data_IF_354725086379
#
_entry.id   IF_354725086379
#
_cell.length_a   1.000
_cell.length_b   1.000
_cell.length_c   1.000
_cell.angle_alpha   90.00
_cell.angle_beta   90.00
_cell.angle_gamma   90.00
#
_symmetry.space_group_name_H-M   'P 1'
#
loop_
_entity.id
_entity.type
_entity.pdbx_description
1 polymer ?
#
# COMPACT_ATOMS: atom_id res chain seq x y z
N UNK A 1 -0.40 -5.68 -9.73
CA UNK A 1 -1.34 -6.16 -9.07
C UNK A 1 -2.46 -5.71 -8.20
N UNK A 2 -2.85 -5.38 -7.81
CA UNK A 2 -3.37 -4.33 -6.23
C UNK A 2 -3.87 -5.96 -5.35
N UNK A 3 -4.14 -5.44 -4.17
CA UNK A 3 -4.15 -6.46 -2.81
C UNK A 3 -5.34 -7.09 -3.02
N UNK A 4 -6.35 -5.82 -3.38
CA UNK A 4 -7.98 -6.81 -3.87
C UNK A 4 -7.76 -7.66 -4.69
N UNK A 5 -7.16 -7.49 -5.76
CA UNK A 5 -6.99 -8.18 -7.67
C UNK A 5 -6.26 -9.85 -7.06
N UNK A 6 -5.16 -9.33 -5.79
CA UNK A 6 -4.95 -10.48 -5.88
C UNK A 6 -5.36 -11.59 -4.49
N UNK A 7 -6.21 -11.00 -4.00
CA UNK A 7 -6.70 -11.70 -3.04
C UNK A 7 -7.97 -12.71 -3.63
N UNK A 8 -8.74 -11.74 -4.47
CA UNK A 8 -10.11 -12.17 -5.87
C UNK A 8 -9.58 -13.63 -6.87
N UNK A 9 -8.15 -13.75 -6.83
CA UNK A 9 -7.80 -14.62 -7.25
C UNK A 9 -6.99 -16.07 -6.40
N UNK A 10 -6.64 -15.52 -5.49
CA UNK A 10 -6.07 -16.44 -4.82
C UNK A 10 -7.32 -17.43 -3.81
N UNK A 11 -8.43 -16.97 -3.32
CA UNK A 11 -9.47 -17.55 -3.01
C UNK A 11 -10.30 -18.48 -3.73
N UNK A 12 -10.69 -18.56 -4.89
CA UNK A 12 -10.91 -19.52 -5.43
C UNK A 12 -9.67 -21.20 -5.71
N UNK A 13 -9.13 -20.35 -5.78
CA UNK A 13 -7.45 -21.77 -5.91
C UNK A 13 -7.65 -22.37 -3.97
N UNK A 14 -7.83 -21.37 -3.37
CA UNK A 14 -8.02 -22.06 -1.72
C UNK A 14 -9.24 -22.64 -1.60
N UNK A 15 -10.29 -22.39 -1.84
CA UNK A 15 -11.18 -23.06 -1.81
C UNK A 15 -11.50 -23.93 -2.37
N UNK A 16 -10.71 -24.53 -3.95
CA UNK A 16 -10.61 -25.83 -4.39
C UNK A 16 -9.57 -26.81 -4.43
N UNK A 17 -8.60 -26.05 -3.24
CA UNK A 17 -7.42 -27.02 -2.25
C UNK A 17 -8.58 -27.46 -1.23
N UNK A 18 -8.96 -26.96 -0.85
CA UNK A 18 -9.40 -27.32 0.55
C UNK A 18 -10.33 -28.44 0.09
N UNK A 19 -10.65 -28.54 -0.98
CA UNK A 19 -11.74 -30.04 -1.36
C UNK A 19 -10.54 -31.18 -1.16
N UNK A 20 -9.48 -31.17 -1.53
CA UNK A 20 -8.53 -32.07 -1.37
C UNK A 20 -7.56 -32.08 -0.34
N UNK A 21 -8.10 -31.33 0.99
CA UNK A 21 -6.93 -31.61 2.04
C UNK A 21 -8.49 -31.22 3.20
N UNK A 22 -9.53 -31.61 3.48
CA UNK A 22 -10.81 -31.98 4.27
C UNK A 22 -9.97 -32.03 5.44
N UNK A 23 -10.86 -31.45 6.71
CA UNK A 23 -10.29 -31.66 8.49
C UNK A 23 -10.77 -33.28 8.87
N UNK A 24 -9.72 -33.80 9.34
CA UNK A 24 -9.39 -34.99 9.36
C UNK A 24 -10.53 -35.12 10.62
N UNK A 25 -11.48 -35.87 10.50
CA UNK A 25 -12.45 -36.54 11.98
C UNK A 25 -11.80 -37.11 12.70
N UNK A 26 -12.39 -37.35 13.66
CA UNK A 26 -11.95 -38.54 15.09
C UNK A 26 -13.02 -39.78 14.97
N UNK A 27 -12.52 -40.61 14.58
CA UNK A 27 -13.08 -42.31 14.62
C UNK A 27 -13.69 -42.38 15.92
N UNK A 28 -13.51 -41.82 16.81
CA UNK A 28 -13.58 -41.98 18.70
C UNK A 28 -15.16 -41.56 18.85
N UNK A 29 -15.86 -40.75 18.12
CA UNK A 29 -17.32 -40.70 18.02
C UNK A 29 -18.03 -39.32 19.24
N UNK A 30 -16.77 -39.62 20.74
CA UNK A 30 -16.67 -38.56 21.57
C UNK A 30 -15.34 -37.80 21.85
N UNK A 31 -14.73 -37.55 20.98
CA UNK A 31 -13.40 -36.98 21.21
C UNK A 31 -13.25 -35.54 21.72
N UNK A 32 -12.62 -35.37 22.66
CA UNK A 32 -12.37 -34.01 23.95
C UNK A 32 -11.03 -33.40 22.92
N UNK A 33 -10.68 -33.37 21.85
CA UNK A 33 -9.44 -33.65 21.84
C UNK A 33 -9.03 -32.21 20.51
N UNK A 34 -9.93 -31.85 20.28
CA UNK A 34 -9.88 -30.40 19.81
C UNK A 34 -9.62 -30.32 18.25
N UNK A 35 -9.47 -31.74 17.68
CA UNK A 35 -8.64 -32.21 16.70
C UNK A 35 -8.66 -31.03 15.11
N UNK A 36 -10.14 -31.05 15.83
CA UNK A 36 -11.01 -29.95 14.28
C UNK A 36 -10.52 -28.45 13.93
N UNK A 37 -10.81 -27.92 15.41
CA UNK A 37 -10.41 -26.87 15.46
C UNK A 37 -8.63 -26.58 15.70
N UNK A 38 -7.63 -27.27 16.24
CA UNK A 38 -6.52 -27.47 15.70
C UNK A 38 -5.62 -27.48 14.59
N UNK A 39 -6.78 -28.29 13.57
CA UNK A 39 -6.20 -28.23 12.43
C UNK A 39 -6.93 -27.65 11.15
N UNK A 40 -7.73 -26.08 11.70
CA UNK A 40 -8.09 -25.57 10.95
C UNK A 40 -7.08 -24.25 11.14
N UNK A 41 -6.75 -23.98 12.94
CA UNK A 41 -5.77 -23.20 13.12
C UNK A 41 -4.34 -23.03 12.74
N UNK A 42 -4.01 -24.55 12.41
CA UNK A 42 -2.76 -24.74 11.65
C UNK A 42 -2.89 -24.25 10.15
N UNK A 43 -3.82 -24.57 9.67
CA UNK A 43 -4.41 -24.65 7.89
C UNK A 43 -4.21 -22.63 7.78
N UNK A 44 -5.06 -22.58 8.61
CA UNK A 44 -5.26 -20.96 8.84
C UNK A 44 -3.78 -19.70 9.12
N UNK A 45 -2.82 -20.48 9.98
CA UNK A 45 -1.75 -20.14 10.15
C UNK A 45 -0.65 -20.70 8.80
N UNK A 46 -1.02 -21.72 8.32
CA UNK A 46 0.16 -21.54 6.80
C UNK A 46 -0.56 -20.62 5.82
N UNK A 47 -1.71 -20.50 5.51
CA UNK A 47 -2.35 -19.51 4.72
C UNK A 47 -1.88 -17.82 4.95
N UNK A 48 -1.56 -17.72 6.33
CA UNK A 48 -0.60 -16.39 7.01
C UNK A 48 0.50 -16.45 6.36
N UNK A 49 1.08 -17.41 6.30
CA UNK A 49 2.57 -17.48 6.15
C UNK A 49 2.74 -17.39 4.61
N UNK A 50 2.30 -18.08 3.73
CA UNK A 50 1.91 -17.91 1.85
C UNK A 50 1.81 -16.49 1.57
N UNK A 51 0.36 -16.07 2.40
CA UNK A 51 -0.47 -14.63 1.70
C UNK A 51 0.63 -13.67 1.62
N UNK A 52 1.91 -13.40 2.27
CA UNK A 52 2.44 -12.54 1.76
C UNK A 52 3.79 -12.40 1.00
N UNK A 53 3.87 -13.95 0.46
CA UNK A 53 4.52 -14.63 -0.50
C UNK A 53 4.34 -14.38 -1.92
N UNK A 54 3.66 -14.26 -2.11
CA UNK A 54 2.78 -13.46 -3.61
C UNK A 54 2.49 -12.34 -3.63
N UNK A 55 2.94 -11.55 -3.08
CA UNK A 55 2.43 -10.21 -2.99
C UNK A 55 4.03 -9.24 -3.30
N UNK A 56 4.35 -8.21 -3.56
CA UNK A 56 5.17 -6.96 -4.51
C UNK A 56 6.13 -7.12 -2.85
N UNK A 57 7.52 -7.90 -3.10
CA UNK A 57 8.04 -8.08 -1.64
C UNK A 57 8.97 -6.65 -1.47
N UNK A 58 9.32 -6.45 -2.21
CA UNK A 58 10.01 -4.58 -2.40
C UNK A 58 9.32 -4.01 -1.78
N UNK A 59 7.53 -4.05 -1.94
CA UNK A 59 6.45 -2.57 -1.62
C UNK A 59 5.88 -3.16 -0.40
N UNK A 60 5.88 -4.43 0.39
CA UNK A 60 5.33 -4.67 1.40
C UNK A 60 6.24 -5.80 2.55
N UNK A 61 7.59 -5.82 2.27
CA UNK A 61 8.63 -6.81 3.10
C UNK A 61 8.52 -6.15 4.75
N UNK A 62 8.09 -5.00 5.08
CA UNK A 62 8.33 -4.32 6.30
C UNK A 62 6.67 -4.60 7.08
N UNK A 63 5.78 -4.78 6.25
CA UNK A 63 4.61 -4.87 6.62
C UNK A 63 4.55 -6.30 6.72
N UNK A 64 4.91 -7.41 5.88
CA UNK A 64 5.38 -8.45 5.86
C UNK A 64 6.17 -9.15 7.23
N UNK A 65 7.09 -8.62 7.22
CA UNK A 65 7.70 -8.81 8.56
C UNK A 65 6.93 -8.59 10.02
N UNK A 66 6.65 -7.50 10.24
CA UNK A 66 5.88 -6.89 11.34
C UNK A 66 4.71 -7.96 11.63
N UNK A 67 3.95 -8.35 10.46
CA UNK A 67 2.55 -9.17 10.80
C UNK A 67 3.11 -10.58 10.84
N UNK A 68 3.81 -11.23 10.57
CA UNK A 68 4.80 -12.19 10.81
C UNK A 68 4.98 -12.73 12.25
N UNK A 69 6.17 -11.28 12.53
CA UNK A 69 6.39 -11.41 13.85
C UNK A 69 5.39 -10.95 15.16
N UNK A 70 4.04 -10.52 15.06
CA UNK A 70 3.06 -10.78 16.02
C UNK A 70 3.08 -11.88 16.95
N UNK A 71 2.44 -11.67 18.28
CA UNK A 71 2.13 -12.80 18.77
C UNK A 71 1.20 -12.28 19.71
N UNK A 72 -0.12 -13.24 20.00
CA UNK A 72 -0.82 -13.82 18.57
C UNK A 72 -0.34 -13.51 17.35
N UNK A 73 -0.27 -14.63 16.00
CA UNK A 73 -0.43 -14.40 14.87
C UNK A 73 -1.61 -13.48 14.99
N UNK A 74 -2.05 -12.71 13.75
CA UNK A 74 -2.95 -12.09 13.34
C UNK A 74 -3.52 -13.03 12.57
N UNK A 75 -4.93 -12.90 12.09
CA UNK A 75 -5.87 -14.01 11.51
C UNK A 75 -5.85 -13.33 10.24
N UNK A 76 -5.91 -14.11 9.31
CA UNK A 76 -6.07 -13.82 7.70
C UNK A 76 -6.46 -12.58 7.50
N UNK A 77 -7.70 -12.44 7.60
CA UNK A 77 -8.62 -11.28 8.01
C UNK A 77 -8.05 -10.12 7.83
N UNK A 78 -7.87 -10.25 8.96
CA UNK A 78 -6.99 -8.99 9.83
C UNK A 78 -5.40 -8.48 8.71
N UNK A 79 -5.09 -9.94 8.69
CA UNK A 79 -3.49 -9.34 7.87
C UNK A 79 -3.65 -8.48 6.75
N UNK A 80 -5.19 -8.98 5.82
CA UNK A 80 -5.54 -8.99 4.63
C UNK A 80 -5.93 -7.18 4.90
N UNK A 81 -6.99 -6.39 5.61
CA UNK A 81 -7.24 -5.47 6.29
C UNK A 81 -5.81 -4.24 6.51
N UNK A 82 -4.86 -5.27 7.22
CA UNK A 82 -3.80 -4.06 7.32
C UNK A 82 -2.91 -3.76 6.12
N UNK A 83 -2.62 -4.84 5.15
CA UNK A 83 -2.16 -4.77 3.93
C UNK A 83 -2.89 -3.68 2.91
N UNK A 84 -4.05 -3.65 3.00
CA UNK A 84 -5.11 -3.04 2.04
C UNK A 84 -4.78 -1.66 2.44
N UNK A 85 -4.57 -1.66 3.67
CA UNK A 85 -5.04 -0.12 4.54
C UNK A 85 -3.15 0.71 4.20
N UNK A 86 -2.33 -0.03 4.01
CA UNK A 86 -0.74 -0.10 3.76
C UNK A 86 -0.82 0.31 2.41
N UNK A 87 -1.39 -0.42 1.70
CA UNK A 87 -1.64 -0.05 -0.09
C UNK A 87 -2.57 1.25 -0.62
N UNK A 88 -3.32 1.44 0.28
CA UNK A 88 -3.76 3.16 0.23
C UNK A 88 -2.98 3.95 0.87
N UNK A 89 -2.30 4.29 2.03
CA UNK A 89 -1.45 4.74 2.26
C UNK A 89 -0.39 5.16 1.56
N UNK A 90 0.51 3.91 0.91
CA UNK A 90 1.07 4.43 -0.39
C UNK A 90 0.93 5.14 -1.52
N UNK A 91 -0.33 4.77 -1.90
CA UNK A 91 -1.25 5.19 -3.37
C UNK A 91 -1.24 6.73 -2.59
N UNK A 92 -1.35 7.29 -1.43
CA UNK A 92 -1.66 8.83 -0.87
C UNK A 92 -0.58 9.28 -0.70
N UNK A 93 0.64 8.67 -0.89
CA UNK A 93 2.02 9.34 -0.06
C UNK A 93 2.65 9.77 -1.77
N UNK A 94 2.07 9.24 -3.13
CA UNK A 94 2.29 9.18 -4.19
C UNK A 94 3.47 8.49 -4.49
N UNK A 95 3.39 7.24 -3.77
CA UNK A 95 4.23 5.80 -3.87
C UNK A 95 4.16 5.07 -5.05
N UNK A 96 2.83 5.06 -5.53
CA UNK A 96 1.89 4.67 -6.65
C UNK A 96 2.98 4.65 -7.69
N UNK A 97 4.24 4.03 -8.37
CA UNK A 97 4.31 4.05 -9.25
C UNK A 97 3.62 3.03 -10.43
N UNK A 98 2.94 3.60 -11.40
CA UNK A 98 1.73 2.51 -12.08
C UNK A 98 0.18 2.85 -11.59
N UNK A 99 0.45 4.16 -12.56
CA UNK A 99 -1.55 4.45 -12.93
C UNK A 99 -1.12 5.41 -14.08
N UNK A 100 -1.23 4.63 -15.14
CA UNK A 100 -1.53 5.23 -16.27
C UNK A 100 -2.68 5.68 -16.04
N UNK A 101 -3.42 7.47 -16.44
CA UNK A 101 -4.11 8.16 -16.83
C UNK A 101 -5.50 7.22 -16.28
N UNK A 102 -6.12 7.91 -15.20
CA UNK A 102 -7.48 8.42 -14.96
C UNK A 102 -7.64 9.68 -13.82
N UNK A 103 -7.72 10.69 -14.94
CA UNK A 103 -8.14 12.27 -14.74
C UNK A 103 -9.75 12.43 -14.26
N UNK A 104 -10.26 12.63 -12.78
CA UNK A 104 -11.17 13.55 -12.70
C UNK A 104 -11.80 13.23 -11.36
N UNK A 105 -12.37 13.86 -10.37
CA UNK A 105 -12.74 15.38 -10.49
C UNK A 105 -12.79 15.25 -8.94
N UNK A 106 -11.77 16.61 -8.89
CA UNK A 106 -12.35 17.43 -7.71
C UNK A 106 -13.10 18.80 -7.81
N UNK A 107 -14.64 18.46 -7.67
CA UNK A 107 -15.59 19.60 -7.54
C UNK A 107 -15.53 20.21 -6.13
N UNK A 108 -14.46 21.16 -6.44
CA UNK A 108 -14.78 22.44 -5.29
C UNK A 108 -15.06 23.49 -5.39
N UNK A 109 -16.78 23.88 -5.22
CA UNK A 109 -17.55 25.28 -5.76
C UNK A 109 -16.67 26.37 -5.82
N UNK A 110 -16.78 27.42 -7.02
CA UNK A 110 -16.35 28.58 -6.66
C UNK A 110 -17.13 29.39 -6.01
N UNK A 111 -16.74 29.88 -4.71
CA UNK A 111 -16.97 31.25 -3.76
C UNK A 111 -16.16 32.39 -4.58
N UNK A 112 -16.65 33.42 -4.99
CA UNK A 112 -15.63 34.29 -5.52
C UNK A 112 -14.71 35.34 -4.59
N UNK A 113 -13.95 36.37 -5.57
CA UNK A 113 -13.70 37.55 -5.43
C UNK A 113 -12.14 37.67 -4.66
N UNK A 114 -11.54 38.78 -5.14
CA UNK A 114 -10.26 38.84 -6.13
C UNK A 114 -8.75 39.18 -5.17
N UNK A 115 -7.85 39.49 -6.31
CA UNK A 115 -6.40 39.69 -5.28
C UNK A 115 -5.63 38.97 -4.49
N UNK A 116 -4.72 38.26 -5.33
CA UNK A 116 -3.22 38.28 -5.12
C UNK A 116 -2.59 37.31 -6.09
N UNK A 117 -1.64 38.54 -7.04
CA UNK A 117 -0.98 38.38 -7.42
C UNK A 117 0.42 37.34 -7.09
N UNK A 118 0.28 35.60 -6.83
CA UNK A 118 1.10 35.29 -6.22
C UNK A 118 1.44 34.22 -7.43
N UNK A 119 2.48 34.84 -7.68
CA UNK A 119 2.76 34.08 -8.88
C UNK A 119 3.58 32.40 -8.26
N UNK A 120 3.40 31.71 -9.15
CA UNK A 120 3.28 29.84 -9.09
C UNK A 120 4.58 29.65 -8.98
N UNK A 121 5.02 29.89 -7.85
CA UNK A 121 6.39 29.45 -7.52
C UNK A 121 6.63 27.73 -8.00
N UNK A 122 6.83 27.81 -9.58
CA UNK A 122 6.65 26.45 -10.00
C UNK A 122 7.92 26.50 -10.72
N UNK A 123 9.26 25.76 -9.81
CA UNK A 123 10.42 25.05 -10.21
C UNK A 123 11.06 25.37 -11.35
N UNK A 124 11.39 26.88 -11.54
CA UNK A 124 11.88 27.40 -12.52
C UNK A 124 13.07 27.42 -12.47
N UNK A 125 14.20 26.55 -12.75
CA UNK A 125 15.50 26.69 -12.47
C UNK A 125 16.10 27.69 -13.52
N UNK A 126 17.24 28.25 -13.28
CA UNK A 126 17.66 29.29 -13.50
C UNK A 126 18.97 28.82 -14.41
N UNK A 127 19.17 29.34 -15.31
CA UNK A 127 19.73 28.61 -17.03
C UNK A 127 21.14 29.05 -16.55
N UNK A 128 21.59 29.62 -16.16
CA UNK A 128 22.61 30.51 -15.45
C UNK A 128 23.24 29.62 -14.55
N UNK A 129 23.09 29.33 -13.41
CA UNK A 129 23.21 29.43 -12.04
C UNK A 129 22.55 27.65 -11.62
N UNK A 130 21.73 27.08 -12.15
CA UNK A 130 20.81 25.91 -12.06
C UNK A 130 19.88 25.77 -10.98
N UNK A 131 19.91 26.82 -9.85
CA UNK A 131 19.02 26.84 -8.80
C UNK A 131 17.88 27.06 -9.57
N UNK A 132 16.95 26.67 -7.98
CA UNK A 132 15.78 26.62 -8.73
C UNK A 132 15.01 27.69 -7.63
N UNK A 133 14.02 28.44 -8.21
CA UNK A 133 12.97 29.44 -7.54
C UNK A 133 13.76 30.71 -7.89
N UNK A 134 14.16 30.90 -9.30
CA UNK A 134 14.33 32.48 -10.09
C UNK A 134 14.89 32.05 -11.38
N UNK A 135 14.82 33.10 -12.14
CA UNK A 135 14.65 33.18 -13.44
C UNK A 135 16.51 33.73 -13.70
N UNK A 136 16.63 33.59 -15.13
CA UNK A 136 17.71 34.20 -15.62
C UNK A 136 17.95 35.69 -15.22
N UNK A 137 16.81 36.51 -15.18
CA UNK A 137 16.55 38.01 -14.96
C UNK A 137 16.50 38.39 -12.96
N UNK A 138 16.78 37.39 -12.54
CA UNK A 138 16.43 37.81 -11.33
C UNK A 138 17.70 36.65 -10.30
N UNK A 139 18.39 36.26 -11.57
CA UNK A 139 20.24 35.56 -10.89
C UNK A 139 20.79 36.36 -10.30
N UNK A 140 21.09 36.22 -9.07
CA UNK A 140 21.93 36.93 -8.04
C UNK A 140 23.54 36.75 -8.93
N UNK A 141 23.60 35.59 -8.91
CA UNK A 141 24.84 35.19 -9.91
C UNK A 141 25.05 35.61 -11.11
N UNK A 142 24.13 36.32 -11.57
CA UNK A 142 24.80 36.91 -13.05
C UNK A 142 24.57 38.33 -12.62
N UNK A 143 23.17 39.14 -12.20
CA UNK A 143 23.15 40.31 -11.89
C UNK A 143 23.48 40.52 -10.51
N UNK A 144 24.71 40.24 -9.94
CA UNK A 144 25.68 40.84 -8.72
C UNK A 144 24.68 40.78 -7.47
N UNK A 145 25.41 40.16 -6.67
CA UNK A 145 24.66 40.41 -5.28
C UNK A 145 24.75 42.39 -4.58
N UNK A 146 23.65 42.62 -4.37
CA UNK A 146 23.48 44.22 -3.89
C UNK A 146 24.26 44.19 -2.42
N UNK A 147 24.70 45.22 -2.68
CA UNK A 147 26.01 45.55 -1.13
C UNK A 147 24.50 45.56 -0.07
N UNK A 148 24.43 45.48 0.79
CA UNK A 148 23.40 45.07 2.03
C UNK A 148 24.20 44.20 3.06
#
# INVERSE_FOLDING_TARGET
>A
MTIGDYFGKLQPLRDELATYDPIPSCLCGFCFCDLGEKFQLKQDNDRLHEFPCGIHVDRFGALRSSLLSQDPPPTLDRAYHVMLQEEQLQTKRGLSIDRDEVMAMAASTPRGNPKSESRTKGNTLCTFCHHSGHDLTTCFAKNGYPEW
#
